data_IF_015133596626
#
_entry.id   IF_015133596626
#
_cell.length_a   1.000
_cell.length_b   1.000
_cell.length_c   1.000
_cell.angle_alpha   90.00
_cell.angle_beta   90.00
_cell.angle_gamma   90.00
#
_symmetry.space_group_name_H-M   'P 1'
#
loop_
_entity.id
_entity.type
_entity.pdbx_description
1 polymer ?
#
# COMPACT_ATOMS: atom_id res chain seq x y z
N UNK A 1 8.84 -9.49 -15.65
CA UNK A 1 8.74 -8.40 -14.59
C UNK A 1 10.25 -7.33 -14.63
N UNK A 2 9.95 -6.64 -16.25
CA UNK A 2 11.08 -6.22 -16.58
C UNK A 2 11.18 -4.54 -15.94
N UNK A 3 11.85 -4.61 -14.65
CA UNK A 3 12.15 -3.29 -14.14
C UNK A 3 13.46 -3.28 -15.21
N UNK A 4 13.74 -2.15 -15.95
CA UNK A 4 14.54 -1.22 -16.61
C UNK A 4 15.09 -0.91 -15.14
N UNK A 5 16.56 -1.19 -15.19
CA UNK A 5 17.10 -0.82 -13.99
C UNK A 5 17.00 -1.09 -12.50
N UNK A 6 17.70 -1.56 -11.41
CA UNK A 6 17.31 -1.47 -10.02
C UNK A 6 17.41 -0.11 -9.67
N UNK A 7 17.82 0.67 -9.93
CA UNK A 7 17.37 2.22 -9.26
C UNK A 7 16.00 2.96 -9.84
N UNK A 8 15.38 1.90 -10.55
CA UNK A 8 13.95 2.50 -10.84
C UNK A 8 13.14 1.99 -9.87
N UNK A 9 13.56 0.75 -9.31
CA UNK A 9 12.90 -0.58 -8.55
C UNK A 9 12.87 0.59 -7.27
N UNK A 10 14.29 0.67 -6.85
CA UNK A 10 14.10 1.57 -5.43
C UNK A 10 13.88 2.97 -5.18
N UNK A 11 13.58 3.68 -6.55
CA UNK A 11 13.29 5.25 -6.73
C UNK A 11 11.44 5.28 -6.23
N UNK A 12 10.75 4.20 -6.93
CA UNK A 12 9.69 3.89 -6.67
C UNK A 12 9.08 3.48 -5.71
N UNK A 13 9.92 2.53 -4.59
CA UNK A 13 9.55 1.96 -3.21
C UNK A 13 10.18 3.26 -2.98
N UNK A 14 10.70 4.34 -2.91
CA UNK A 14 10.93 5.48 -2.21
C UNK A 14 9.84 6.12 -2.17
N UNK A 15 9.27 7.38 -3.39
CA UNK A 15 7.95 7.01 -3.80
C UNK A 15 6.41 6.85 -3.11
N UNK A 16 6.57 5.49 -3.24
CA UNK A 16 5.46 5.05 -2.81
C UNK A 16 4.87 5.23 -1.10
N UNK A 17 6.32 5.07 -0.68
CA UNK A 17 6.73 5.19 1.30
C UNK A 17 6.35 6.87 1.46
N UNK A 18 7.19 7.84 0.39
CA UNK A 18 6.01 8.97 0.60
C UNK A 18 4.72 9.29 0.63
N UNK A 19 4.09 8.54 -0.12
CA UNK A 19 2.72 8.68 -0.34
C UNK A 19 2.07 7.90 0.56
N UNK A 20 2.16 7.18 0.87
CA UNK A 20 1.18 6.07 1.19
C UNK A 20 1.45 6.30 3.33
N UNK A 21 2.60 6.73 3.82
CA UNK A 21 2.33 7.36 4.74
C UNK A 21 1.48 8.73 5.07
N UNK A 22 1.57 9.53 4.58
CA UNK A 22 0.32 10.83 5.05
C UNK A 22 -1.15 10.43 4.31
N UNK A 23 -1.26 9.18 3.29
CA UNK A 23 -2.77 8.52 3.40
C UNK A 23 -2.79 8.06 4.32
N UNK A 24 -2.10 7.37 5.24
CA UNK A 24 -2.49 6.26 6.29
C UNK A 24 -2.78 7.67 7.45
N UNK A 25 -2.18 8.98 7.63
CA UNK A 25 -2.49 9.78 8.85
C UNK A 25 -3.94 9.59 9.06
N UNK A 26 -4.81 10.22 8.15
CA UNK A 26 -6.06 10.35 8.31
C UNK A 26 -6.96 8.98 9.06
N UNK A 27 -6.10 8.19 8.71
CA UNK A 27 -7.13 7.00 9.12
C UNK A 27 -6.69 6.40 10.65
N UNK A 28 -5.11 6.70 10.90
CA UNK A 28 -4.59 6.67 12.58
C UNK A 28 -5.18 7.45 13.12
N UNK A 29 -5.44 8.99 12.98
CA UNK A 29 -6.68 9.57 13.48
C UNK A 29 -7.97 9.17 14.03
N UNK A 30 -8.53 8.95 12.76
CA UNK A 30 -9.85 8.47 12.70
C UNK A 30 -10.10 7.05 13.87
N UNK A 31 -8.56 6.50 13.91
CA UNK A 31 -8.89 4.80 14.31
C UNK A 31 -9.90 4.22 13.49
N UNK A 32 -9.46 2.91 13.70
CA UNK A 32 -10.33 1.90 13.20
C UNK A 32 -11.59 1.30 14.07
N UNK A 33 -12.38 1.15 13.23
CA UNK A 33 -13.91 0.92 13.98
C UNK A 33 -13.77 -0.57 14.18
N UNK A 34 -13.44 -0.37 15.67
CA UNK A 34 -13.91 -1.80 16.51
C UNK A 34 -15.32 -2.64 16.56
N UNK A 35 -15.08 -3.42 16.15
CA UNK A 35 -16.39 -4.50 16.34
C UNK A 35 -15.75 -5.50 17.23
N UNK A 36 -16.98 -5.87 18.42
CA UNK A 36 -16.58 -7.19 19.26
C UNK A 36 -16.87 -8.28 18.99
N UNK A 37 -15.99 -9.25 18.59
CA UNK A 37 -15.89 -10.09 18.29
C UNK A 37 -14.90 -11.11 19.46
N UNK A 38 -15.45 -12.64 19.60
CA UNK A 38 -14.57 -13.90 20.26
C UNK A 38 -12.77 -13.16 19.42
N UNK A 39 -11.65 -13.32 20.45
CA UNK A 39 -10.52 -13.14 19.81
C UNK A 39 -9.49 -13.83 18.87
N UNK A 40 -10.25 -15.36 18.45
CA UNK A 40 -10.11 -16.48 17.43
C UNK A 40 -10.22 -15.67 15.96
N UNK A 41 -11.84 -15.27 15.89
CA UNK A 41 -12.42 -14.38 14.63
C UNK A 41 -11.86 -13.35 14.55
N UNK A 42 -11.22 -12.33 15.61
CA UNK A 42 -11.29 -11.01 15.21
C UNK A 42 -9.83 -10.90 14.83
N UNK A 43 -8.84 -12.19 15.14
CA UNK A 43 -7.17 -12.14 14.59
C UNK A 43 -7.92 -12.97 13.21
N UNK A 44 -8.30 -13.50 13.02
CA UNK A 44 -8.56 -14.16 11.54
C UNK A 44 -9.07 -12.78 10.41
N UNK A 45 -9.80 -11.93 10.93
CA UNK A 45 -10.38 -11.15 10.26
C UNK A 45 -9.50 -9.55 10.08
N UNK A 46 -8.55 -9.49 11.30
CA UNK A 46 -7.48 -8.92 11.25
C UNK A 46 -6.23 -9.10 10.18
N UNK A 47 -5.87 -10.37 10.37
CA UNK A 47 -4.61 -11.03 9.32
C UNK A 47 -5.11 -10.92 8.43
N UNK A 48 -6.57 -11.37 7.90
CA UNK A 48 -7.20 -11.47 6.21
C UNK A 48 -7.08 -9.78 5.32
N UNK A 49 -7.42 -8.80 6.63
CA UNK A 49 -7.76 -7.52 5.58
C UNK A 49 -6.62 -6.54 5.95
N UNK A 50 -6.41 -6.63 7.21
CA UNK A 50 -4.90 -6.15 7.28
C UNK A 50 -3.66 -6.55 6.92
N UNK A 51 -3.47 -7.54 6.82
CA UNK A 51 -2.58 -8.39 6.78
C UNK A 51 -2.36 -8.46 4.94
N UNK A 52 -3.53 -9.34 4.32
CA UNK A 52 -3.63 -9.08 2.77
C UNK A 52 -3.78 -7.82 1.81
N UNK A 53 -4.44 -6.57 2.70
CA UNK A 53 -4.39 -5.42 2.08
C UNK A 53 -3.30 -4.52 2.32
N UNK A 54 -2.09 -4.92 3.54
CA UNK A 54 -1.08 -4.86 3.98
C UNK A 54 0.10 -4.95 2.61
N UNK A 55 -0.43 -6.70 2.40
CA UNK A 55 0.50 -6.90 1.36
C UNK A 55 0.21 -6.67 -0.16
N UNK A 56 -1.22 -6.46 -0.43
CA UNK A 56 -1.66 -6.25 -1.48
C UNK A 56 -0.95 -4.63 -2.10
N UNK A 57 -1.52 -3.75 -1.00
CA UNK A 57 -1.79 -1.91 -1.44
C UNK A 57 -0.65 -2.04 -2.43
N UNK A 58 0.45 -2.02 -1.58
CA UNK A 58 2.18 -1.75 -2.16
C UNK A 58 1.88 -1.68 -3.14
N UNK A 59 2.02 -3.16 -4.05
CA UNK A 59 2.02 -3.53 -5.32
C UNK A 59 1.08 -2.83 -6.10
N UNK A 60 -0.36 -2.78 -5.73
CA UNK A 60 -1.43 -2.25 -6.44
C UNK A 60 -0.87 -0.69 -6.91
N UNK A 61 -0.34 -0.07 -5.84
CA UNK A 61 0.02 1.31 -5.80
C UNK A 61 0.81 1.70 -6.35
N UNK A 62 2.32 1.19 -6.37
CA UNK A 62 3.54 1.01 -7.22
C UNK A 62 2.92 1.08 -8.58
N UNK A 63 2.52 -0.09 -8.70
CA UNK A 63 1.94 -0.40 -10.67
C UNK A 63 1.60 0.62 -11.10
N UNK A 64 0.34 1.24 -10.28
CA UNK A 64 -0.77 2.73 -10.60
C UNK A 64 0.15 3.76 -11.23
N UNK A 65 1.29 3.94 -9.61
CA UNK A 65 2.32 5.20 -10.17
C UNK A 65 3.08 4.80 -11.69
N UNK A 66 3.76 3.93 -11.37
CA UNK A 66 4.23 3.55 -12.67
C UNK A 66 3.55 3.53 -13.93
N UNK A 67 2.48 3.23 -14.10
CA UNK A 67 1.56 3.26 -15.19
C UNK A 67 1.03 4.66 -15.44
N UNK A 68 0.77 5.92 -14.23
CA UNK A 68 0.82 6.70 -14.20
C UNK A 68 2.24 8.01 -14.99
N UNK A 69 3.24 7.41 -14.43
CA UNK A 69 3.76 8.34 -14.94
C UNK A 69 4.52 7.98 -16.49
N UNK A 70 4.41 6.32 -16.76
CA UNK A 70 4.69 6.75 -18.03
C UNK A 70 3.73 6.44 -19.18
N UNK A 71 3.06 6.83 -19.05
CA UNK A 71 1.71 7.13 -19.69
C UNK A 71 1.40 8.76 -19.67
N UNK A 72 2.27 9.40 -19.18
CA UNK A 72 2.00 11.25 -19.07
C UNK A 72 3.26 11.16 -19.77
N UNK A 73 4.10 10.50 -20.36
CA UNK A 73 5.38 10.75 -20.66
C UNK A 73 6.64 11.61 -19.70
N UNK A 74 5.96 11.17 -18.39
CA UNK A 74 7.22 11.62 -17.83
C UNK A 74 8.81 10.94 -17.76
N UNK A 75 8.88 10.41 -18.25
CA UNK A 75 10.08 9.39 -18.90
C UNK A 75 10.19 9.00 -20.39
#
# INVERSE_FOLDING_TARGET
MGLETPQSAVLSAIIFNALIIPLLVPLALKGVRYRPMAAGPLLARNLSIYGLGGLVAPFVGIKLIDLAVSGLHLA
#
